data_IF_873173972795
#
_entry.id   IF_873173972795
#
_cell.length_a   1.000
_cell.length_b   1.000
_cell.length_c   1.000
_cell.angle_alpha   90.00
_cell.angle_beta   90.00
_cell.angle_gamma   90.00
#
_symmetry.space_group_name_H-M   'P 1'
#
loop_
_entity.id
_entity.type
_entity.pdbx_description
1 polymer ?
#
# COMPACT_ATOMS: atom_id res chain seq x y z
N UNK A 1 43.63 -20.85 -36.90
CA UNK A 1 44.80 -20.36 -35.34
C UNK A 1 43.46 -18.69 -35.27
N UNK A 2 43.47 -18.00 -36.49
CA UNK A 2 42.78 -16.75 -36.01
C UNK A 2 40.93 -16.77 -35.54
N UNK A 3 40.01 -18.00 -35.79
CA UNK A 3 38.98 -18.38 -35.51
C UNK A 3 38.62 -18.53 -34.07
N UNK A 4 40.11 -19.58 -33.77
CA UNK A 4 40.00 -19.88 -32.11
C UNK A 4 39.74 -18.34 -30.89
N UNK A 5 40.74 -17.51 -31.38
CA UNK A 5 41.35 -16.85 -30.93
C UNK A 5 39.87 -15.65 -30.61
N UNK A 6 38.71 -15.49 -31.38
CA UNK A 6 37.91 -15.12 -32.08
C UNK A 6 36.57 -15.54 -30.65
N UNK A 7 36.73 -16.38 -30.65
CA UNK A 7 36.01 -17.62 -29.56
C UNK A 7 36.31 -17.31 -28.42
N UNK A 8 37.33 -17.07 -27.99
CA UNK A 8 37.57 -17.00 -26.46
C UNK A 8 37.66 -15.71 -26.17
N UNK A 9 37.71 -14.51 -27.23
CA UNK A 9 37.55 -13.17 -26.11
C UNK A 9 36.16 -13.05 -26.47
N UNK A 10 34.92 -14.47 -27.10
CA UNK A 10 33.44 -13.99 -27.30
C UNK A 10 33.45 -14.72 -25.79
N UNK A 11 33.68 -16.08 -25.27
CA UNK A 11 33.84 -16.71 -23.88
C UNK A 11 34.01 -15.50 -23.31
N UNK A 12 35.16 -14.97 -22.65
CA UNK A 12 35.01 -14.07 -21.74
C UNK A 12 33.83 -13.23 -22.02
N UNK A 13 33.40 -12.47 -22.79
CA UNK A 13 32.43 -11.79 -22.87
C UNK A 13 31.14 -12.12 -22.13
N UNK A 14 31.00 -12.92 -22.42
CA UNK A 14 29.43 -13.71 -21.93
C UNK A 14 29.77 -14.19 -20.45
N UNK A 15 30.76 -14.00 -19.53
CA UNK A 15 30.87 -14.07 -17.93
C UNK A 15 31.28 -13.07 -17.64
N UNK A 16 29.62 -12.01 -17.89
CA UNK A 16 28.98 -11.35 -17.49
C UNK A 16 29.32 -11.37 -15.72
N UNK A 17 29.43 -9.83 -14.91
CA UNK A 17 29.55 -10.21 -13.63
C UNK A 17 28.48 -9.93 -13.45
N UNK A 18 27.59 -11.05 -13.06
CA UNK A 18 26.17 -10.86 -12.49
C UNK A 18 26.11 -10.95 -10.90
N UNK A 19 25.79 -9.92 -10.20
CA UNK A 19 25.81 -9.58 -8.27
C UNK A 19 24.55 -10.41 -8.29
N UNK A 20 24.44 -11.37 -7.73
CA UNK A 20 23.34 -12.08 -7.02
C UNK A 20 22.99 -10.81 -5.80
N UNK A 21 21.93 -10.54 -5.81
CA UNK A 21 20.95 -9.05 -4.95
C UNK A 21 20.39 -9.70 -3.94
N UNK A 22 20.53 -10.33 -3.03
CA UNK A 22 19.99 -11.07 -1.89
C UNK A 22 19.61 -9.91 -1.15
N UNK A 23 17.75 -9.24 -1.74
CA UNK A 23 17.09 -8.74 -0.70
C UNK A 23 17.17 -9.32 0.70
N UNK A 24 17.51 -8.80 1.69
CA UNK A 24 16.70 -9.28 2.59
C UNK A 24 15.48 -7.98 2.85
N UNK A 25 13.96 -8.85 2.30
CA UNK A 25 13.02 -7.57 2.93
C UNK A 25 12.11 -7.74 4.55
N UNK A 26 13.17 -6.35 5.23
CA UNK A 26 12.35 -6.83 6.48
C UNK A 26 10.71 -6.37 6.81
N UNK A 27 9.64 -7.19 7.13
CA UNK A 27 8.74 -7.36 7.45
C UNK A 27 8.19 -5.85 7.51
N UNK A 28 6.97 -4.79 6.48
CA UNK A 28 6.48 -4.11 6.93
C UNK A 28 5.07 -4.10 8.45
N UNK A 29 5.67 -3.51 9.08
CA UNK A 29 4.52 -3.26 10.33
C UNK A 29 3.43 -2.63 10.11
N UNK A 30 2.45 -3.33 10.03
CA UNK A 30 1.15 -1.95 9.44
C UNK A 30 1.12 -0.96 10.25
N UNK A 31 0.65 0.48 9.81
CA UNK A 31 0.61 1.53 10.11
C UNK A 31 -1.02 2.08 9.39
N UNK A 32 -1.29 2.61 10.75
CA UNK A 32 -3.10 3.31 10.19
C UNK A 32 -2.39 4.40 9.57
N UNK A 33 -3.84 4.53 8.51
CA UNK A 33 -3.59 5.54 7.54
C UNK A 33 -5.27 6.34 7.55
N UNK A 34 -4.71 7.12 7.37
CA UNK A 34 -6.14 8.37 7.68
C UNK A 34 -6.27 8.84 6.17
N UNK A 35 -7.36 8.28 5.62
CA UNK A 35 -7.86 9.32 4.44
C UNK A 35 -9.32 10.24 4.81
N UNK A 36 -9.20 11.30 4.30
CA UNK A 36 -10.07 12.24 4.36
C UNK A 36 -10.66 13.01 3.41
N UNK A 37 -11.70 13.18 3.18
CA UNK A 37 -12.02 14.10 2.34
C UNK A 37 -13.20 15.22 2.76
N UNK A 38 -13.26 16.51 2.21
CA UNK A 38 -14.56 17.61 3.05
C UNK A 38 -14.48 18.85 1.59
N UNK A 39 -15.44 18.48 1.26
CA UNK A 39 -16.50 18.86 -0.18
C UNK A 39 -18.32 20.06 0.19
N UNK A 40 -18.00 20.67 -0.75
CA UNK A 40 -19.25 21.48 -0.61
C UNK A 40 -20.23 20.64 -0.30
N UNK A 41 -21.21 20.79 0.16
CA UNK A 41 -23.08 20.26 -0.14
C UNK A 41 -22.94 18.64 0.33
N UNK A 42 -21.30 18.12 1.05
CA UNK A 42 -21.58 16.97 1.49
C UNK A 42 -20.77 17.28 3.15
N UNK A 43 -21.08 15.73 3.55
CA UNK A 43 -20.72 15.60 5.00
C UNK A 43 -19.23 15.26 5.09
N UNK A 44 -18.63 15.32 5.80
CA UNK A 44 -16.73 15.11 6.16
C UNK A 44 -16.80 14.04 5.88
N UNK A 45 -15.83 13.11 5.29
CA UNK A 45 -15.48 11.32 5.40
C UNK A 45 -14.60 11.43 5.46
N UNK A 46 -14.35 10.22 6.38
CA UNK A 46 -13.12 9.85 6.84
C UNK A 46 -13.20 8.26 6.66
N UNK A 47 -11.97 7.74 6.06
CA UNK A 47 -11.80 6.06 5.68
C UNK A 47 -10.42 5.77 6.49
N UNK A 48 -10.50 4.91 7.38
CA UNK A 48 -9.71 4.14 8.45
C UNK A 48 -9.08 3.13 7.88
N UNK A 49 -7.73 2.83 7.00
CA UNK A 49 -7.20 1.62 7.08
C UNK A 49 -5.90 1.56 7.97
N UNK A 50 -5.30 -0.10 7.34
CA UNK A 50 -3.84 -0.20 7.78
C UNK A 50 -3.29 -0.27 6.25
N UNK A 51 -1.86 0.35 6.61
CA UNK A 51 -0.94 0.35 5.04
C UNK A 51 -0.79 -1.21 4.80
N UNK A 52 -0.67 -1.86 3.97
CA UNK A 52 -0.58 -3.46 3.43
C UNK A 52 1.08 -3.34 2.95
N UNK A 53 1.66 -4.26 3.21
CA UNK A 53 2.99 -4.61 2.90
C UNK A 53 2.94 -4.72 1.16
N UNK A 54 4.35 -4.34 0.59
CA UNK A 54 4.62 -3.83 -0.62
C UNK A 54 4.41 -5.00 -1.87
N UNK A 55 5.48 -5.81 -0.89
CA UNK A 55 6.17 -7.08 -1.66
C UNK A 55 5.49 -8.56 -1.18
N UNK A 56 4.30 -8.06 -0.97
CA UNK A 56 3.09 -9.32 -0.74
C UNK A 56 2.05 -9.57 -1.72
N UNK A 57 1.45 -10.70 -2.08
CA UNK A 57 0.70 -11.21 -2.56
C UNK A 57 -0.69 -10.45 -1.98
N UNK A 58 -1.08 -9.09 -3.09
CA UNK A 58 -2.85 -8.47 -2.42
C UNK A 58 -3.65 -9.93 -2.79
N UNK A 59 -4.17 -10.50 -2.24
CA UNK A 59 -5.25 -11.14 -1.85
C UNK A 59 -6.61 -10.41 -1.49
N UNK A 60 -7.93 -9.97 -2.28
CA UNK A 60 -9.07 -9.80 -1.69
C UNK A 60 -9.53 -9.59 -0.48
N UNK A 61 -8.98 -11.00 0.62
CA UNK A 61 -9.39 -10.49 2.07
C UNK A 61 -8.77 -9.65 2.78
N UNK A 62 -7.45 -10.04 2.72
CA UNK A 62 -6.05 -9.21 3.07
C UNK A 62 -6.59 -7.32 2.55
N UNK A 63 -7.11 -6.68 2.04
CA UNK A 63 -7.63 -5.93 1.54
C UNK A 63 -9.00 -5.50 2.14
N UNK A 64 -10.08 -6.19 2.33
CA UNK A 64 -11.40 -6.07 3.16
C UNK A 64 -10.86 -5.89 4.42
N UNK A 65 -10.42 -7.04 5.25
CA UNK A 65 -9.58 -6.84 6.48
C UNK A 65 -8.68 -5.59 7.03
N UNK A 66 -8.03 -4.81 5.87
CA UNK A 66 -7.29 -3.56 6.20
C UNK A 66 -8.14 -2.38 6.73
N UNK A 67 -9.00 -2.56 6.35
CA UNK A 67 -10.24 -1.48 6.70
C UNK A 67 -10.68 -1.07 8.28
N UNK A 68 -10.70 -0.10 8.84
CA UNK A 68 -11.15 0.05 10.39
C UNK A 68 -12.26 0.81 10.61
N UNK A 69 -13.56 0.10 11.30
CA UNK A 69 -14.78 0.12 11.13
C UNK A 69 -15.25 0.60 12.60
N UNK A 70 -14.79 -0.43 13.32
CA UNK A 70 -14.85 -0.36 15.10
C UNK A 70 -13.84 1.36 15.39
N UNK A 71 -13.70 2.35 15.66
CA UNK A 71 -12.87 3.80 15.75
C UNK A 71 -14.37 5.13 16.37
N UNK A 72 -13.71 5.62 16.76
CA UNK A 72 -14.41 7.13 17.20
C UNK A 72 -13.55 8.40 16.82
N UNK A 73 -14.43 8.81 15.66
CA UNK A 73 -13.76 9.61 14.85
C UNK A 73 -14.50 11.17 14.98
N UNK A 74 -13.44 12.42 15.12
CA UNK A 74 -14.45 13.53 15.02
C UNK A 74 -13.05 14.47 14.20
N UNK A 75 -14.09 15.87 13.77
CA UNK A 75 -13.36 16.71 13.01
C UNK A 75 -13.17 17.75 14.14
N UNK A 76 -12.46 18.57 14.47
CA UNK A 76 -12.23 19.63 15.27
C UNK A 76 -11.91 21.17 14.53
N UNK A 77 -12.72 21.66 14.30
CA UNK A 77 -12.39 23.37 13.95
C UNK A 77 -12.81 24.26 14.54
N UNK A 78 -11.39 24.94 14.53
CA UNK A 78 -12.40 26.59 15.68
C UNK A 78 -12.53 26.36 16.92
N UNK A 79 -12.04 25.14 17.80
CA UNK A 79 -12.07 25.10 18.99
C UNK A 79 -13.80 24.14 19.62
N UNK A 80 -14.27 23.75 18.02
CA UNK A 80 -15.20 22.85 17.72
C UNK A 80 -15.27 21.29 17.78
N UNK A 81 -15.57 20.53 18.61
CA UNK A 81 -15.58 18.75 17.92
C UNK A 81 -16.55 18.79 17.40
N UNK A 82 -16.33 18.24 16.25
CA UNK A 82 -17.81 17.57 15.60
C UNK A 82 -17.35 15.78 15.03
N UNK A 83 -18.35 14.94 15.99
CA UNK A 83 -17.82 13.76 15.71
C UNK A 83 -18.82 13.24 14.68
N UNK A 84 -17.97 12.15 14.22
CA UNK A 84 -18.60 11.23 12.73
C UNK A 84 -19.60 10.25 13.07
N UNK A 85 -20.46 9.81 12.46
CA UNK A 85 -20.98 8.86 12.59
C UNK A 85 -20.24 7.58 11.63
N UNK A 86 -19.43 6.71 12.28
CA UNK A 86 -19.09 5.15 11.73
C UNK A 86 -20.32 4.48 10.84
N UNK A 87 -19.47 3.66 9.75
CA UNK A 87 -20.59 2.56 9.05
C UNK A 87 -19.40 1.51 8.83
N UNK A 88 -20.27 -0.23 8.72
CA UNK A 88 -19.28 -1.05 9.36
C UNK A 88 -19.34 -1.75 7.33
N UNK A 89 -19.92 -0.75 6.48
CA UNK A 89 -19.76 -1.27 5.01
C UNK A 89 -19.80 -0.20 3.97
N UNK A 90 -18.82 -0.54 3.11
CA UNK A 90 -18.23 0.21 2.06
C UNK A 90 -18.75 -1.02 0.68
N UNK A 91 -19.65 -0.62 0.13
CA UNK A 91 -19.67 -0.92 -1.51
C UNK A 91 -19.95 -0.16 -2.18
N UNK A 92 -18.67 -0.19 -2.99
CA UNK A 92 -18.60 0.53 -4.43
C UNK A 92 -18.30 1.58 -4.28
N UNK A 93 -17.87 2.40 -3.14
CA UNK A 93 -17.43 3.57 -2.93
C UNK A 93 -18.92 4.43 -2.17
N UNK A 94 -19.72 3.63 -1.93
CA UNK A 94 -20.96 3.95 -1.07
C UNK A 94 -20.90 3.85 0.64
N UNK A 95 -20.39 4.26 1.51
CA UNK A 95 -20.62 4.27 2.96
C UNK A 95 -22.38 3.62 2.87
N UNK A 96 -22.43 1.97 3.62
CA UNK A 96 -23.72 1.22 3.59
C UNK A 96 -23.83 1.09 5.07
N UNK A 97 -24.96 1.63 5.89
CA UNK A 97 -24.80 1.12 6.81
C UNK A 97 -24.95 -0.29 7.64
#
# INVERSE_FOLDING_TARGET
MRFSFLLFFIAIGLSACERDIVFTLNEATPKLVVEASIENGQPPLVILSKSLPFFDTLRPSQLATSFISDAAVSVTHNGRVYPLKGYSSFAAGVPVG
#
